data_IF_727680792268
#
_entry.id   IF_727680792268
#
_cell.length_a   1.000
_cell.length_b   1.000
_cell.length_c   1.000
_cell.angle_alpha   90.00
_cell.angle_beta   90.00
_cell.angle_gamma   90.00
#
_symmetry.space_group_name_H-M   'P 1'
#
loop_
_entity.id
_entity.type
_entity.pdbx_description
1 polymer ?
#
# COMPACT_ATOMS: atom_id res chain seq x y z
N UNK A 1 22.23 -12.21 -27.26
CA UNK A 1 21.36 -11.34 -27.50
C UNK A 1 21.21 -10.75 -25.93
N UNK A 2 22.14 -9.75 -25.45
CA UNK A 2 21.42 -9.26 -24.56
C UNK A 2 20.13 -8.34 -24.63
N UNK A 3 19.05 -8.52 -23.10
CA UNK A 3 18.01 -7.51 -23.67
C UNK A 3 18.06 -6.11 -23.18
N UNK A 4 17.06 -5.45 -24.15
CA UNK A 4 17.39 -4.42 -24.13
C UNK A 4 17.51 -3.11 -22.90
N UNK A 5 18.27 -2.49 -22.39
CA UNK A 5 18.50 -1.37 -21.32
C UNK A 5 17.34 -1.05 -21.23
N UNK A 6 16.55 -0.70 -20.52
CA UNK A 6 15.55 0.31 -20.72
C UNK A 6 15.85 1.18 -19.42
N UNK A 7 16.40 2.44 -20.32
CA UNK A 7 16.40 3.49 -18.97
C UNK A 7 15.90 3.53 -17.98
N UNK A 8 16.71 3.84 -16.84
CA UNK A 8 16.20 4.48 -15.76
C UNK A 8 15.13 5.83 -15.86
N UNK A 9 14.20 5.71 -15.32
CA UNK A 9 13.69 6.93 -15.52
C UNK A 9 14.63 8.28 -14.77
N UNK A 10 14.79 9.08 -15.30
CA UNK A 10 15.28 10.28 -14.51
C UNK A 10 15.09 11.31 -14.46
N UNK A 11 14.81 12.21 -13.40
CA UNK A 11 15.77 12.17 -11.86
C UNK A 11 14.60 11.06 -11.21
N UNK A 12 14.69 10.42 -9.88
CA UNK A 12 15.08 10.15 -8.97
C UNK A 12 13.81 11.10 -8.43
N UNK A 13 12.41 10.57 -7.89
CA UNK A 13 11.12 11.67 -7.50
C UNK A 13 11.78 11.99 -6.44
N UNK A 14 12.08 13.43 -5.92
CA UNK A 14 12.33 14.03 -5.30
C UNK A 14 10.82 13.99 -4.23
N UNK A 15 10.69 13.12 -2.94
CA UNK A 15 9.32 13.63 -2.52
C UNK A 15 9.68 14.42 -1.57
N UNK A 16 9.79 15.87 -2.07
CA UNK A 16 10.15 17.23 -1.22
C UNK A 16 8.52 17.54 -1.04
N UNK A 17 8.93 18.87 -0.48
CA UNK A 17 7.74 19.52 -0.31
C UNK A 17 6.66 20.34 -1.48
N UNK A 18 7.50 20.50 -2.63
CA UNK A 18 7.38 20.93 -3.43
C UNK A 18 6.03 19.63 -4.42
N UNK A 19 6.32 18.75 -4.32
CA UNK A 19 6.09 17.13 -4.66
C UNK A 19 4.63 16.94 -3.93
N UNK A 20 4.78 17.14 -2.12
CA UNK A 20 3.44 17.06 -1.86
C UNK A 20 2.77 17.98 -1.75
N UNK A 21 3.21 19.42 -2.27
CA UNK A 21 2.06 20.72 -2.17
C UNK A 21 1.39 20.44 -3.22
N UNK A 22 1.80 19.62 -4.47
CA UNK A 22 1.15 19.77 -5.84
C UNK A 22 0.02 18.51 -5.51
N UNK A 23 0.46 17.27 -4.74
CA UNK A 23 -0.24 16.10 -4.83
C UNK A 23 -1.15 15.39 -3.71
N UNK A 24 -1.21 16.63 -2.65
CA UNK A 24 -1.79 16.51 -1.10
C UNK A 24 -2.37 17.50 -1.30
N UNK A 25 -1.65 18.52 -1.15
CA UNK A 25 -2.02 20.11 -0.15
C UNK A 25 -2.65 21.15 -1.17
N UNK A 26 -2.88 21.13 -2.45
CA UNK A 26 -3.20 22.03 -3.40
C UNK A 26 -4.48 21.45 -3.88
N UNK A 27 -5.72 22.20 -3.10
CA UNK A 27 -6.93 21.10 -3.67
C UNK A 27 -7.11 21.43 -5.38
N UNK A 28 -6.73 21.85 -6.23
CA UNK A 28 -6.87 22.20 -7.22
C UNK A 28 -6.30 21.00 -8.39
N UNK A 29 -5.08 20.13 -7.28
CA UNK A 29 -4.39 18.86 -8.14
C UNK A 29 -3.72 18.22 -7.10
N UNK A 30 -4.76 18.25 -5.83
CA UNK A 30 -4.25 17.16 -4.93
C UNK A 30 -5.13 15.74 -5.28
N UNK A 31 -3.99 14.48 -5.42
CA UNK A 31 -4.86 13.08 -5.93
C UNK A 31 -5.55 12.51 -4.22
N UNK A 32 -5.11 13.28 -3.01
CA UNK A 32 -5.66 13.23 -1.85
C UNK A 32 -7.20 13.38 -1.49
N UNK A 33 -7.88 12.50 -1.33
CA UNK A 33 -9.57 12.73 -0.98
C UNK A 33 -9.63 11.99 0.43
N UNK A 34 -9.90 13.07 1.60
CA UNK A 34 -10.12 12.08 2.62
C UNK A 34 -11.36 11.56 3.00
N UNK A 35 -12.06 11.43 2.31
CA UNK A 35 -13.72 11.33 2.48
C UNK A 35 -13.41 9.88 1.54
N UNK A 36 -13.05 10.07 0.68
CA UNK A 36 -12.66 8.37 -0.20
C UNK A 36 -11.98 8.04 0.58
N UNK A 37 -10.67 7.84 1.42
CA UNK A 37 -9.98 7.31 1.99
C UNK A 37 -10.95 6.68 3.45
N UNK A 38 -11.99 7.62 3.90
CA UNK A 38 -12.82 7.29 5.21
C UNK A 38 -13.55 6.48 4.73
N UNK A 39 -14.42 6.09 3.56
CA UNK A 39 -14.81 4.92 2.97
C UNK A 39 -14.48 3.75 2.92
N UNK A 40 -13.21 4.19 1.97
CA UNK A 40 -12.53 3.07 1.44
C UNK A 40 -11.75 2.33 2.96
N UNK A 41 -11.30 2.81 4.19
CA UNK A 41 -10.82 2.67 4.89
C UNK A 41 -11.82 1.89 6.13
N UNK A 42 -12.90 2.67 5.74
CA UNK A 42 -14.29 1.80 6.48
C UNK A 42 -14.84 0.54 5.72
N UNK A 43 -14.75 0.49 4.74
CA UNK A 43 -14.82 -0.75 4.17
C UNK A 43 -14.09 -1.67 4.23
N UNK A 44 -12.38 -1.43 4.23
CA UNK A 44 -11.56 -2.51 4.49
C UNK A 44 -11.46 -2.99 6.02
N UNK A 45 -11.65 -1.97 6.94
CA UNK A 45 -11.58 -2.02 8.56
C UNK A 45 -13.35 -3.04 9.00
N UNK A 46 -14.22 -2.85 8.33
CA UNK A 46 -15.52 -3.35 8.85
C UNK A 46 -15.02 -4.75 7.69
N UNK A 47 -15.08 -5.25 6.54
CA UNK A 47 -14.39 -6.43 5.86
C UNK A 47 -13.17 -7.48 6.79
N UNK A 48 -12.36 -6.77 7.22
CA UNK A 48 -11.41 -7.68 8.57
C UNK A 48 -12.39 -8.02 9.99
N UNK A 49 -12.92 -6.95 10.46
CA UNK A 49 -13.92 -7.40 11.79
C UNK A 49 -15.05 -8.58 11.31
N UNK A 50 -15.79 -8.74 10.05
CA UNK A 50 -16.13 -10.22 9.55
C UNK A 50 -15.41 -10.93 9.26
N UNK A 51 -14.37 -10.91 8.61
CA UNK A 51 -13.48 -11.99 8.73
C UNK A 51 -12.79 -12.49 9.96
N UNK A 52 -13.21 -11.81 10.90
CA UNK A 52 -12.61 -11.63 12.36
C UNK A 52 -11.06 -11.80 12.48
N UNK A 53 -10.29 -11.33 11.59
CA UNK A 53 -9.17 -11.05 11.90
C UNK A 53 -8.36 -10.26 13.30
N UNK A 54 -7.77 -10.65 14.05
CA UNK A 54 -7.63 -10.23 15.04
C UNK A 54 -6.64 -8.79 15.22
N UNK A 55 -7.05 -7.19 15.18
CA UNK A 55 -6.21 -5.95 14.53
C UNK A 55 -6.09 -5.33 16.05
N UNK A 56 -4.57 -5.58 16.38
CA UNK A 56 -4.03 -4.59 17.44
C UNK A 56 -2.85 -3.98 17.11
N UNK A 57 -1.88 -4.35 15.77
CA UNK A 57 -0.87 -3.36 15.65
C UNK A 57 -0.86 -3.02 14.15
N UNK A 58 -0.80 -1.92 13.87
CA UNK A 58 -1.12 -1.55 12.41
C UNK A 58 0.13 -1.05 11.93
N UNK A 59 0.40 -1.24 11.36
CA UNK A 59 1.63 -0.55 10.21
C UNK A 59 1.30 0.11 8.92
N UNK A 60 1.29 1.26 8.46
CA UNK A 60 0.86 1.96 7.41
C UNK A 60 2.65 2.29 6.56
N UNK A 61 2.95 1.67 5.71
CA UNK A 61 4.09 1.85 4.91
C UNK A 61 3.87 3.06 3.67
N UNK A 62 4.67 3.97 3.58
CA UNK A 62 4.49 5.09 2.88
C UNK A 62 2.91 5.56 3.51
N UNK A 63 3.13 6.02 4.68
CA UNK A 63 1.78 6.55 5.24
C UNK A 63 1.74 7.94 4.51
N UNK A 64 2.12 9.00 4.48
CA UNK A 64 2.65 10.33 3.75
C UNK A 64 1.63 10.95 4.69
N UNK A 65 0.31 11.41 4.53
CA UNK A 65 -0.08 12.53 5.57
C UNK A 65 -1.02 12.28 6.25
N UNK A 66 -0.74 10.38 6.19
CA UNK A 66 -1.26 10.00 7.44
C UNK A 66 -3.18 9.66 7.63
N UNK A 67 -3.67 9.63 6.61
CA UNK A 67 -4.81 10.01 6.28
C UNK A 67 -5.21 8.24 6.88
N UNK A 68 -4.78 7.19 6.47
CA UNK A 68 -5.70 6.05 7.47
C UNK A 68 -5.31 5.85 9.00
N UNK A 69 -4.58 7.02 9.76
CA UNK A 69 -4.46 7.17 10.91
C UNK A 69 -6.11 7.00 12.24
N UNK A 70 -6.52 8.16 11.58
CA UNK A 70 -7.80 8.15 12.20
C UNK A 70 -8.61 7.48 11.60
N UNK A 71 -8.87 6.64 10.53
CA UNK A 71 -9.65 5.32 10.38
C UNK A 71 -9.50 3.98 11.21
N UNK A 72 -8.10 3.70 11.50
CA UNK A 72 -7.70 2.71 12.00
C UNK A 72 -8.17 3.07 13.68
N UNK A 73 -7.53 4.78 14.12
CA UNK A 73 -8.39 4.68 15.38
C UNK A 73 -9.97 4.62 15.83
N UNK A 74 -10.52 5.38 14.64
CA UNK A 74 -12.13 4.60 14.82
C UNK A 74 -12.51 2.76 14.75
N UNK A 75 -11.54 2.79 14.54
CA UNK A 75 -12.46 1.13 14.05
C UNK A 75 -11.65 -0.11 14.65
N UNK A 76 -10.75 0.77 15.15
CA UNK A 76 -9.61 -0.54 16.00
C UNK A 76 -8.70 0.53 17.04
N UNK A 77 -9.98 0.98 18.19
CA UNK A 77 -8.90 1.65 19.15
C UNK A 77 -8.58 1.43 20.28
N UNK A 78 -8.15 -0.21 20.25
CA UNK A 78 -7.33 -0.21 21.27
C UNK A 78 -5.64 -0.85 20.31
N UNK A 79 -6.23 -0.62 18.84
CA UNK A 79 -4.64 -0.82 18.09
C UNK A 79 -3.43 0.43 18.14
N UNK A 80 -2.45 -0.29 18.34
CA UNK A 80 -1.31 0.75 17.74
C UNK A 80 -1.38 0.87 16.34
N UNK A 81 -0.89 2.34 16.20
CA UNK A 81 -0.55 2.92 14.93
C UNK A 81 0.78 3.14 14.77
N UNK A 82 1.73 2.66 13.68
CA UNK A 82 2.88 2.59 13.32
C UNK A 82 3.00 3.31 12.17
N UNK A 83 3.65 4.73 11.50
CA UNK A 83 3.39 5.35 10.27
C UNK A 83 4.96 5.24 9.99
N UNK A 84 5.13 4.78 8.67
CA UNK A 84 6.63 4.68 8.11
C UNK A 84 6.56 5.51 7.03
N UNK A 85 7.12 6.15 6.34
CA UNK A 85 7.42 6.88 6.09
C UNK A 85 8.62 7.57 4.92
N UNK A 86 9.17 7.49 3.60
CA UNK A 86 10.17 7.56 3.00
C UNK A 86 10.79 8.76 3.54
N UNK A 87 9.48 9.76 3.02
CA UNK A 87 10.09 11.29 2.53
C UNK A 87 11.00 11.99 3.77
N UNK A 88 11.74 12.65 4.04
CA UNK A 88 12.31 13.27 4.88
C UNK A 88 11.53 14.38 5.18
N UNK A 89 10.69 14.98 4.00
CA UNK A 89 9.64 16.44 4.36
C UNK A 89 8.69 15.87 5.37
N UNK A 90 8.09 14.74 5.24
CA UNK A 90 6.99 14.23 5.74
C UNK A 90 7.12 13.87 7.37
N UNK A 91 8.51 12.67 7.49
CA UNK A 91 8.70 12.31 8.63
C UNK A 91 9.36 13.63 9.29
N UNK A 92 9.27 14.88 9.34
CA UNK A 92 9.94 16.24 9.72
C UNK A 92 8.32 16.42 10.29
N UNK A 93 7.82 16.55 9.47
CA UNK A 93 6.69 17.28 9.29
C UNK A 93 5.57 16.77 10.55
N UNK A 94 5.44 15.16 10.03
CA UNK A 94 4.27 14.53 10.93
C UNK A 94 4.66 13.97 11.97
N UNK A 95 6.47 13.81 12.38
CA UNK A 95 6.75 12.45 13.18
C UNK A 95 6.73 11.06 12.99
N UNK A 96 6.74 10.80 11.83
CA UNK A 96 6.91 9.35 11.29
C UNK A 96 8.27 8.58 10.97
N UNK A 97 8.45 7.39 11.44
CA UNK A 97 9.86 6.93 11.48
C UNK A 97 10.33 6.77 10.19
N UNK A 98 10.98 7.15 9.98
CA UNK A 98 11.71 7.45 8.56
C UNK A 98 11.98 6.07 8.32
N UNK A 99 11.60 5.18 6.79
CA UNK A 99 12.02 3.82 6.28
C UNK A 99 11.63 3.37 5.06
N UNK A 100 11.86 2.50 4.64
CA UNK A 100 11.69 2.02 2.73
C UNK A 100 10.88 0.91 3.22
N UNK A 101 9.68 0.38 2.21
CA UNK A 101 9.26 -0.80 2.25
C UNK A 101 10.00 -1.85 2.01
N UNK A 102 11.28 -1.39 1.47
CA UNK A 102 12.31 -2.37 1.17
C UNK A 102 13.06 -2.66 1.84
N UNK A 103 13.11 -2.09 3.12
CA UNK A 103 14.23 -2.24 4.04
C UNK A 103 13.97 -2.02 5.60
N UNK A 104 12.46 -1.47 5.98
CA UNK A 104 11.33 -1.47 7.06
C UNK A 104 11.83 -3.07 7.80
N UNK A 105 12.16 -3.10 8.92
CA UNK A 105 12.34 -4.26 9.94
C UNK A 105 11.17 -3.91 11.52
N UNK A 106 10.77 -4.88 11.50
CA UNK A 106 9.98 -4.73 13.29
C UNK A 106 10.53 -5.85 14.10
N UNK A 107 10.57 -5.74 15.13
CA UNK A 107 10.97 -7.18 15.70
C UNK A 107 9.48 -8.10 16.24
N UNK A 108 8.31 -7.78 15.98
CA UNK A 108 7.36 -8.13 15.68
C UNK A 108 6.40 -7.68 14.53
N UNK A 109 6.05 -8.88 14.24
CA UNK A 109 5.09 -8.40 12.84
C UNK A 109 3.43 -7.81 13.28
N UNK A 110 2.88 -7.12 12.43
CA UNK A 110 1.82 -6.72 12.78
C UNK A 110 0.39 -7.14 12.05
N UNK A 111 -0.55 -6.80 12.88
CA UNK A 111 -1.96 -7.16 12.24
C UNK A 111 -2.41 -6.82 11.13
N UNK A 112 -2.30 -5.65 10.43
CA UNK A 112 -2.78 -4.87 9.45
C UNK A 112 -1.09 -4.39 8.62
N UNK A 113 -1.31 -4.74 7.75
CA UNK A 113 -0.64 -3.28 7.14
C UNK A 113 -0.93 -2.97 5.92
N UNK A 114 -0.98 -1.94 5.80
CA UNK A 114 -1.49 -0.84 5.02
C UNK A 114 -0.18 -0.51 3.66
N UNK A 115 -0.44 -0.27 2.56
CA UNK A 115 1.09 0.09 1.55
C UNK A 115 0.23 0.87 0.37
N UNK A 116 -0.62 2.08 0.36
CA UNK A 116 -1.31 2.38 -0.65
C UNK A 116 -0.13 3.51 -1.34
N UNK A 117 -0.41 2.93 -2.96
CA UNK A 117 -0.07 4.16 -3.81
C UNK A 117 2.14 4.07 -3.54
N UNK A 118 2.35 3.10 -2.77
CA UNK A 118 3.65 3.41 -2.62
C UNK A 118 4.68 2.11 -4.33
N UNK A 119 3.96 0.76 -4.22
CA UNK A 119 4.78 0.02 -5.31
C UNK A 119 5.06 0.89 -6.76
N UNK A 120 4.06 1.21 -6.99
CA UNK A 120 4.12 2.14 -8.66
C UNK A 120 5.62 2.97 -8.71
N UNK A 121 5.89 3.45 -7.69
CA UNK A 121 7.56 4.14 -7.56
C UNK A 121 8.54 3.09 -7.52
N UNK A 122 8.28 1.84 -7.34
CA UNK A 122 9.36 0.90 -7.63
C UNK A 122 9.45 0.34 -8.92
N UNK A 123 10.93 0.12 -9.25
CA UNK A 123 10.78 -0.83 -10.32
C UNK A 123 10.30 -2.10 -10.12
N UNK A 124 10.59 -3.07 -11.01
CA UNK A 124 9.72 -4.27 -10.76
C UNK A 124 10.53 -5.31 -10.02
N UNK A 125 11.98 -5.27 -10.19
CA UNK A 125 12.71 -6.31 -9.19
C UNK A 125 12.33 -5.71 -7.27
N UNK A 126 12.52 -4.42 -7.10
CA UNK A 126 12.35 -3.74 -5.92
C UNK A 126 10.82 -3.64 -5.32
N UNK A 127 9.76 -3.71 -6.31
CA UNK A 127 8.33 -3.80 -6.39
C UNK A 127 8.45 -5.08 -5.82
N UNK A 128 8.66 -6.13 -6.48
CA UNK A 128 9.31 -7.76 -5.90
C UNK A 128 9.43 -7.86 -4.75
N UNK A 129 10.96 -7.29 -4.17
CA UNK A 129 11.19 -7.39 -3.01
C UNK A 129 10.43 -6.67 -1.78
N UNK A 130 9.64 -5.70 -2.45
CA UNK A 130 8.96 -4.98 -1.10
C UNK A 130 8.33 -5.63 -1.19
N UNK A 131 7.01 -6.38 -1.62
CA UNK A 131 6.26 -7.41 -1.40
C UNK A 131 6.48 -9.06 -0.71
N UNK A 132 7.70 -8.93 -0.87
CA UNK A 132 8.35 -10.09 0.11
C UNK A 132 8.51 -9.90 1.07
N UNK A 133 9.13 -8.62 1.76
CA UNK A 133 9.57 -7.96 3.00
C UNK A 133 7.49 -7.64 3.51
N UNK A 134 6.82 -7.16 2.90
CA UNK A 134 5.47 -6.43 3.28
C UNK A 134 5.07 -8.18 3.96
N UNK A 135 5.44 -9.38 3.38
CA UNK A 135 4.82 -10.44 3.74
C UNK A 135 5.49 -10.90 5.16
N UNK A 136 6.85 -10.54 5.63
CA UNK A 136 7.44 -10.80 6.55
C UNK A 136 7.11 -9.69 7.92
N UNK A 137 6.48 -8.21 7.65
CA UNK A 137 5.73 -7.60 7.75
C UNK A 137 4.42 -8.17 9.00
N UNK A 138 3.84 -8.74 7.93
CA UNK A 138 2.33 -9.03 7.89
C UNK A 138 1.96 -10.11 8.84
N UNK A 139 1.12 -10.80 9.60
CA UNK A 139 0.96 -11.94 10.31
C UNK A 139 -0.48 -12.02 9.93
N UNK A 140 -1.17 -11.10 9.83
CA UNK A 140 -3.06 -10.82 9.88
C UNK A 140 -3.36 -10.35 8.63
N UNK A 141 -3.70 -9.33 8.16
CA UNK A 141 -4.20 -8.46 6.94
C UNK A 141 -3.06 -7.62 6.21
N UNK A 142 -2.93 -7.95 4.96
CA UNK A 142 -2.42 -6.52 4.08
C UNK A 142 -3.35 -6.15 3.21
N UNK A 143 -3.30 -4.50 3.27
CA UNK A 143 -4.70 -3.63 2.28
C UNK A 143 -3.26 -3.53 1.07
N UNK A 144 -3.69 -3.83 -0.36
CA UNK A 144 -2.69 -3.38 -0.84
C UNK A 144 -3.35 -2.45 -1.98
N UNK A 145 -2.89 -1.19 -2.60
CA UNK A 145 -3.78 -0.46 -3.53
C UNK A 145 -2.39 -0.44 -4.25
N UNK A 146 -2.35 -0.34 -5.88
CA UNK A 146 -1.20 0.05 -6.95
C UNK A 146 -1.74 0.44 -7.96
N UNK A 147 -1.73 1.48 -8.60
CA UNK A 147 -2.45 1.70 -9.98
C UNK A 147 -1.10 0.46 -11.35
N UNK A 148 -1.76 0.20 -11.43
CA UNK A 148 -1.57 -1.02 -12.94
C UNK A 148 -1.37 -0.72 -14.40
N UNK A 149 -0.86 -1.48 -14.87
CA UNK A 149 -1.14 -1.10 -16.73
C UNK A 149 -1.89 -1.20 -17.24
N UNK A 150 -2.99 -2.57 -16.85
CA UNK A 150 -4.69 -2.17 -16.54
C UNK A 150 -5.39 -1.17 -16.42
N UNK A 151 -4.95 -0.24 -15.07
CA UNK A 151 -5.88 1.05 -15.16
C UNK A 151 -5.59 1.85 -15.81
N UNK A 152 -4.54 1.99 -15.96
CA UNK A 152 -3.82 2.97 -17.54
C UNK A 152 -4.68 2.68 -18.86
N UNK A 153 -4.28 1.67 -19.05
CA UNK A 153 -4.63 0.91 -20.21
C UNK A 153 -6.44 1.27 -20.78
N UNK A 154 -7.21 0.86 -19.34
CA UNK A 154 -8.74 1.15 -19.81
C UNK A 154 -8.98 2.28 -19.22
N UNK A 155 -8.04 3.63 -18.93
CA UNK A 155 -8.51 4.72 -19.04
C UNK A 155 -9.45 5.11 -17.46
N UNK A 156 -9.07 4.37 -16.62
CA UNK A 156 -9.20 4.05 -14.75
C UNK A 156 -8.93 5.39 -13.84
N UNK A 157 -7.28 5.48 -14.59
CA UNK A 157 -7.04 6.95 -13.92
C UNK A 157 -6.77 8.07 -14.53
N UNK A 158 -7.35 9.27 -13.87
CA UNK A 158 -7.26 10.55 -14.28
C UNK A 158 -5.62 10.68 -14.69
N UNK A 159 -5.12 10.79 -15.48
CA UNK A 159 -3.67 11.35 -15.39
C UNK A 159 -3.33 12.99 -15.80
N UNK A 160 -4.86 13.33 -15.38
CA UNK A 160 -3.83 15.03 -14.91
C UNK A 160 -3.73 14.97 -13.81
N UNK A 161 -4.19 14.30 -12.76
CA UNK A 161 -4.16 14.10 -11.49
C UNK A 161 -3.06 13.42 -10.51
N UNK A 162 -2.74 11.90 -11.57
CA UNK A 162 -1.83 11.36 -11.27
C UNK A 162 -0.57 11.44 -11.34
N UNK A 163 0.15 10.84 -10.82
CA UNK A 163 1.80 11.46 -11.23
C UNK A 163 2.03 9.85 -12.38
N UNK A 164 2.36 10.74 -13.17
CA UNK A 164 3.03 9.41 -14.67
C UNK A 164 4.62 9.42 -14.55
N UNK A 165 5.46 9.46 -13.45
CA UNK A 165 6.25 8.89 -13.47
C UNK A 165 6.66 7.71 -12.56
N UNK A 166 5.46 7.60 -12.37
CA UNK A 166 5.11 6.04 -11.98
C UNK A 166 5.23 4.65 -12.97
N UNK A 167 6.01 3.42 -12.71
CA UNK A 167 6.08 2.08 -13.39
C UNK A 167 5.08 1.46 -13.17
N UNK A 168 4.43 0.90 -14.65
CA UNK A 168 3.26 0.78 -14.74
C UNK A 168 3.45 -0.73 -15.10
N UNK A 169 3.09 -1.28 -13.47
CA UNK A 169 3.34 -3.09 -13.62
C UNK A 169 1.55 -3.82 -13.44
N UNK A 170 2.25 -4.67 -14.35
CA UNK A 170 0.76 -5.27 -14.50
C UNK A 170 -0.04 -6.50 -13.60
N UNK A 171 -0.94 -5.98 -13.28
CA UNK A 171 -1.50 -6.81 -11.88
C UNK A 171 -1.36 -8.26 -11.64
N UNK A 172 -1.31 -8.47 -13.06
CA UNK A 172 -0.33 -10.34 -12.82
C UNK A 172 0.91 -10.42 -11.89
N UNK A 173 1.81 -9.50 -12.05
CA UNK A 173 3.28 -9.07 -11.58
C UNK A 173 2.59 -9.33 -9.63
N UNK A 174 2.00 -8.35 -9.25
CA UNK A 174 1.41 -7.98 -8.24
C UNK A 174 1.12 -9.94 -7.25
N UNK A 175 -0.13 -10.01 -8.03
CA UNK A 175 -0.97 -11.31 -8.06
C UNK A 175 0.00 -12.43 -7.64
N UNK A 176 0.57 -13.17 -8.55
CA UNK A 176 1.69 -13.94 -8.47
C UNK A 176 2.98 -13.56 -7.51
N UNK A 177 3.16 -12.43 -7.20
CA UNK A 177 4.43 -12.32 -6.20
C UNK A 177 3.68 -12.38 -4.61
N UNK A 178 2.64 -11.69 -4.38
CA UNK A 178 1.66 -11.66 -3.08
C UNK A 178 1.30 -13.21 -2.93
N UNK A 179 0.93 -13.59 -3.70
CA UNK A 179 0.47 -15.43 -3.57
C UNK A 179 1.39 -16.32 -3.05
N UNK A 180 2.86 -16.06 -3.14
CA UNK A 180 4.08 -16.30 -2.29
C UNK A 180 3.62 -16.56 -0.40
N UNK A 181 2.87 -15.34 -0.18
CA UNK A 181 2.69 -15.17 1.26
C UNK A 181 1.68 -14.94 1.84
N UNK A 182 0.43 -14.45 0.40
CA UNK A 182 -1.13 -14.02 0.82
C UNK A 182 -1.89 -14.70 0.17
N UNK A 183 -3.02 -14.76 0.77
CA UNK A 183 -4.20 -15.47 -0.14
C UNK A 183 -4.74 -14.10 -0.63
N UNK A 184 -5.67 -14.13 -1.74
CA UNK A 184 -6.55 -12.70 -2.38
C UNK A 184 -7.74 -12.60 -1.69
N UNK A 185 -8.53 -12.04 -0.76
CA UNK A 185 -9.86 -11.83 -0.48
C UNK A 185 -10.67 -10.58 -0.93
N UNK A 186 -10.02 -10.41 -2.30
CA UNK A 186 -10.75 -9.03 -3.36
C UNK A 186 -10.89 -7.63 -2.29
N UNK A 187 -11.15 -6.78 -3.26
CA UNK A 187 -10.94 -5.20 -3.04
C UNK A 187 -9.73 -4.86 -2.09
N UNK A 188 -8.61 -5.27 -2.53
CA UNK A 188 -7.24 -4.56 -2.09
C UNK A 188 -6.35 -5.54 -1.08
N UNK A 189 -7.48 -6.28 -0.53
CA UNK A 189 -7.30 -7.01 0.62
C UNK A 189 -6.61 -8.47 0.71
N UNK A 190 -5.77 -8.57 1.43
CA UNK A 190 -5.29 -9.55 1.39
C UNK A 190 -4.65 -10.61 2.51
N UNK A 191 -5.00 -11.70 2.84
CA UNK A 191 -4.74 -12.38 4.28
C UNK A 191 -3.26 -13.49 4.32
N UNK A 192 -2.32 -13.15 5.41
CA UNK A 192 -1.35 -13.62 5.20
C UNK A 192 -1.60 -15.02 5.45
N UNK A 193 -0.71 -16.04 5.14
CA UNK A 193 -0.60 -17.20 5.07
C UNK A 193 -0.47 -18.27 6.63
N UNK A 194 -0.27 -16.76 7.18
CA UNK A 194 0.12 -17.31 8.60
C UNK A 194 -1.20 -16.62 9.74
N UNK A 195 -2.51 -16.22 8.58
CA UNK A 195 -3.48 -15.85 9.51
C UNK A 195 -4.56 -16.66 9.73
N UNK A 196 -4.92 -17.54 11.12
CA UNK A 196 -5.59 -18.44 11.15
C UNK A 196 -7.24 -17.74 11.27
N UNK A 197 -7.61 -18.01 10.05
CA UNK A 197 -8.67 -17.02 9.52
C UNK A 197 -9.22 -18.43 8.57
N UNK A 198 -10.99 -19.13 8.92
CA UNK A 198 -11.24 -19.77 8.04
C UNK A 198 -12.11 -18.76 6.58
N UNK A 199 -11.75 -19.39 6.02
CA UNK A 199 -12.98 -18.78 4.72
C UNK A 199 -13.49 -19.62 4.15
N UNK A 200 -14.57 -19.13 3.70
CA UNK A 200 -15.39 -20.01 2.47
C UNK A 200 -15.01 -19.43 1.63
N UNK A 201 -15.40 -20.97 0.60
CA UNK A 201 -15.05 -21.15 -1.02
C UNK A 201 -15.16 -20.04 -1.77
N UNK A 202 -15.80 -19.05 -1.48
CA UNK A 202 -16.23 -17.66 -2.33
C UNK A 202 -15.96 -16.23 -1.49
N UNK A 203 -14.88 -16.75 -0.51
CA UNK A 203 -14.00 -15.10 0.01
C UNK A 203 -12.96 -15.18 -0.53
N UNK A 204 -12.44 -16.14 -1.18
CA UNK A 204 -11.29 -16.02 -1.91
C UNK A 204 -10.95 -15.80 -3.30
N UNK A 205 -10.09 -15.62 -3.86
CA UNK A 205 -10.17 -15.85 -5.76
C UNK A 205 -9.32 -17.08 -5.76
N UNK A 206 -9.87 -18.34 -6.74
CA UNK A 206 -9.43 -19.27 -7.16
C UNK A 206 -7.45 -18.89 -7.05
N UNK A 207 -6.93 -20.03 -7.83
CA UNK A 207 -5.51 -19.88 -7.77
C UNK A 207 -5.41 -19.52 -8.96
N UNK A 208 -4.19 -18.50 -9.29
CA UNK A 208 -3.91 -17.28 -10.30
C UNK A 208 -3.70 -18.13 -11.43
#
# INVERSE_FOLDING_TARGET
MHPPHIPRPEPAIAFDEAYYQRYYFDPKTSVADPQHIARLGAFVCSYLQYLRVPVRRVLDVGCGIGLWRDVVARHFPQASFHGVEYSAYLCERFGWERGSVLDYRSSEPFDLVICQGVLPYLNAADAQAAMRNLARLCRGALYLEAVTREDWEQDMVDQTLTDTRQFRHRAQMYRRTLAEGFTEVGGGVWLSQRAEVPLFALEHAGPP
#
